data_IF_602337847374
#
_entry.id   IF_602337847374
#
_cell.length_a   1.000
_cell.length_b   1.000
_cell.length_c   1.000
_cell.angle_alpha   90.00
_cell.angle_beta   90.00
_cell.angle_gamma   90.00
#
_symmetry.space_group_name_H-M   'P 1'
#
loop_
_entity.id
_entity.type
_entity.pdbx_description
1 polymer ?
#
# COMPACT_ATOMS: atom_id res chain seq x y z
N UNK A 1 -6.75 -0.78 11.81
CA UNK A 1 -6.56 -1.73 10.57
C UNK A 1 -5.39 -2.66 10.27
N UNK A 2 -5.65 -3.73 10.20
CA UNK A 2 -4.93 -4.79 10.33
C UNK A 2 -3.59 -4.98 8.88
N UNK A 3 -2.44 -5.75 9.09
CA UNK A 3 -1.41 -6.11 7.94
C UNK A 3 -2.38 -6.89 7.18
N UNK A 4 -3.11 -7.58 7.36
CA UNK A 4 -4.09 -8.45 6.79
C UNK A 4 -5.13 -7.61 5.73
N UNK A 5 -6.05 -6.48 6.47
CA UNK A 5 -6.46 -5.90 5.71
C UNK A 5 -5.84 -5.08 4.47
N UNK A 6 -4.84 -4.45 4.88
CA UNK A 6 -3.81 -3.29 3.77
C UNK A 6 -3.67 -4.28 2.78
N UNK A 7 -3.42 -5.70 2.80
CA UNK A 7 -2.37 -6.36 2.06
C UNK A 7 -4.09 -6.99 1.31
N UNK A 8 -5.42 -6.92 1.74
CA UNK A 8 -6.65 -7.06 0.82
C UNK A 8 -7.12 -6.25 -0.01
N UNK A 9 -6.74 -4.61 0.74
CA UNK A 9 -7.04 -3.68 -0.43
C UNK A 9 -6.46 -3.37 -1.14
N UNK A 10 -5.14 -3.46 -1.19
CA UNK A 10 -4.07 -3.46 -2.05
C UNK A 10 -3.99 -4.35 -3.26
N UNK A 11 -4.63 -6.03 -2.90
CA UNK A 11 -5.05 -6.90 -4.02
C UNK A 11 -6.37 -6.50 -4.64
N UNK A 12 -6.92 -5.65 -3.86
CA UNK A 12 -8.03 -5.48 -4.38
C UNK A 12 -8.03 -4.13 -5.59
N UNK A 13 -7.26 -3.43 -5.12
CA UNK A 13 -6.77 -2.12 -5.92
C UNK A 13 -5.82 -2.22 -6.83
N UNK A 14 -4.81 -3.22 -7.19
CA UNK A 14 -3.73 -2.92 -8.01
C UNK A 14 -4.18 -4.80 -8.38
N UNK A 15 -4.80 -5.25 -8.31
CA UNK A 15 -5.05 -7.30 -8.74
C UNK A 15 -4.21 -8.06 -8.11
N UNK A 16 -4.76 -9.05 -7.69
CA UNK A 16 -3.66 -10.05 -7.39
C UNK A 16 -2.15 -10.39 -7.55
N UNK A 17 -1.86 -10.29 -9.26
CA UNK A 17 -0.93 -10.67 -9.95
C UNK A 17 0.24 -9.69 -9.70
N UNK A 18 0.08 -7.98 -9.34
CA UNK A 18 1.09 -6.83 -9.37
C UNK A 18 0.55 -6.71 -7.77
N UNK A 19 -0.10 -6.69 -6.97
CA UNK A 19 -0.06 -6.81 -5.76
C UNK A 19 1.58 -6.82 -4.82
N UNK A 20 1.73 -7.94 -4.93
CA UNK A 20 2.80 -8.24 -4.41
C UNK A 20 4.47 -8.08 -4.90
N UNK A 21 4.68 -7.61 -6.32
CA UNK A 21 5.62 -6.49 -6.90
C UNK A 21 5.50 -5.42 -6.54
N UNK A 22 4.20 -4.73 -6.47
CA UNK A 22 3.78 -3.34 -6.03
C UNK A 22 4.61 -3.44 -4.60
N UNK A 23 4.18 -3.98 -3.70
CA UNK A 23 4.36 -3.53 -2.08
C UNK A 23 5.85 -3.76 -2.08
N UNK A 24 6.36 -4.93 -2.79
CA UNK A 24 8.28 -4.41 -3.15
C UNK A 24 8.78 -3.48 -3.36
N UNK A 25 8.58 -3.70 -4.72
CA UNK A 25 9.42 -3.00 -5.61
C UNK A 25 9.05 -1.27 -5.24
N UNK A 26 7.45 -0.78 -5.42
CA UNK A 26 7.45 0.45 -6.18
C UNK A 26 7.73 1.31 -4.84
N UNK A 27 8.84 1.92 -4.53
CA UNK A 27 8.75 3.57 -3.72
C UNK A 27 7.64 4.50 -4.34
N UNK A 28 7.04 4.78 -2.84
CA UNK A 28 5.90 6.07 -2.62
C UNK A 28 6.74 7.03 -1.55
N UNK A 29 6.63 7.78 -2.08
CA UNK A 29 7.11 9.48 -2.24
C UNK A 29 6.48 9.80 -0.83
N UNK A 30 5.34 9.91 -0.62
CA UNK A 30 4.80 9.60 0.53
C UNK A 30 4.89 8.95 1.90
N UNK A 31 5.41 8.00 1.46
CA UNK A 31 6.04 7.11 2.66
C UNK A 31 7.49 7.41 2.84
N UNK A 32 7.88 8.52 2.20
CA UNK A 32 9.38 8.92 2.48
C UNK A 32 10.79 7.91 1.29
N UNK A 33 9.71 7.28 0.00
CA UNK A 33 10.64 6.65 -1.00
C UNK A 33 10.87 5.62 -0.10
N UNK A 34 9.99 4.86 0.24
CA UNK A 34 10.12 3.68 0.79
C UNK A 34 8.53 2.47 -0.42
N UNK A 35 8.98 0.99 -0.24
CA UNK A 35 7.84 0.30 -0.68
C UNK A 35 6.90 -0.10 0.38
N UNK A 36 5.91 -0.33 -0.13
CA UNK A 36 5.02 -0.83 1.26
C UNK A 36 5.68 -1.81 2.33
N UNK A 37 6.49 -2.63 1.45
CA UNK A 37 6.83 -3.56 2.36
C UNK A 37 8.21 -2.88 3.44
N UNK A 38 8.68 -2.47 2.76
CA UNK A 38 9.72 -1.15 3.65
C UNK A 38 9.38 -0.48 4.78
N UNK A 39 8.16 -0.20 4.47
CA UNK A 39 7.39 1.00 5.59
C UNK A 39 7.33 -0.21 6.50
N UNK A 40 6.06 -1.06 6.17
CA UNK A 40 5.89 -2.36 7.29
C UNK A 40 7.65 -2.69 8.37
N UNK A 41 8.31 -2.98 7.69
CA UNK A 41 9.21 -3.52 8.12
C UNK A 41 10.01 -2.15 9.33
N UNK A 42 9.73 -1.03 8.58
CA UNK A 42 10.39 0.35 9.21
C UNK A 42 9.22 0.27 10.55
N UNK A 43 8.34 -0.25 10.84
CA UNK A 43 7.18 0.33 11.75
C UNK A 43 6.33 1.05 11.81
N UNK A 44 5.79 1.66 10.30
CA UNK A 44 4.74 2.26 10.24
C UNK A 44 3.30 1.15 10.42
N UNK A 45 2.32 1.93 10.61
CA UNK A 45 0.87 1.50 10.69
C UNK A 45 -0.36 1.14 9.27
N UNK A 46 -0.33 -0.06 9.73
CA UNK A 46 -1.25 -0.15 8.07
C UNK A 46 -1.82 0.64 7.50
N UNK A 47 -2.77 1.51 8.70
CA UNK A 47 -3.62 2.44 8.04
C UNK A 47 -2.35 4.04 7.73
N UNK A 48 -1.75 4.36 7.84
CA UNK A 48 -0.93 5.59 7.78
C UNK A 48 -0.11 4.51 5.98
N UNK A 49 -0.02 3.80 5.76
CA UNK A 49 0.38 3.12 4.68
C UNK A 49 -0.73 3.35 3.84
N UNK A 50 -1.70 2.91 3.90
CA UNK A 50 -3.06 2.90 3.61
C UNK A 50 -3.27 4.67 3.04
N UNK A 51 -3.08 5.13 3.65
CA UNK A 51 -3.93 6.18 3.35
C UNK A 51 -2.52 7.36 2.32
N UNK A 52 -1.25 6.41 2.73
CA UNK A 52 0.25 7.22 1.51
C UNK A 52 -0.28 6.66 0.07
N UNK A 53 -0.79 5.37 0.23
CA UNK A 53 -0.75 4.95 -0.97
C UNK A 53 -2.33 5.55 -1.94
N UNK A 54 -3.26 5.70 -0.89
CA UNK A 54 -4.30 6.48 -1.50
C UNK A 54 -4.29 7.93 -1.83
N UNK A 55 -3.20 8.34 -1.29
CA UNK A 55 -3.01 9.90 -1.97
C UNK A 55 -2.05 9.12 -3.51
N UNK A 56 -1.05 8.60 -3.38
CA UNK A 56 -0.31 8.24 -4.01
C UNK A 56 -1.06 7.93 -5.84
N UNK A 57 -2.27 7.39 -5.49
CA UNK A 57 -2.68 6.12 -6.25
C UNK A 57 -4.20 6.66 -5.95
N UNK A 58 -4.83 7.83 -6.05
CA UNK A 58 -6.32 8.34 -5.88
C UNK A 58 -6.74 6.98 -7.12
N UNK A 59 -7.05 7.01 -7.70
CA UNK A 59 -7.34 6.24 -8.87
C UNK A 59 -8.16 5.06 -8.84
N UNK A 60 -7.02 4.24 -8.51
CA UNK A 60 -6.59 2.80 -8.35
C UNK A 60 -7.38 2.49 -6.98
N UNK A 61 -7.45 3.52 -6.02
CA UNK A 61 -7.87 2.96 -4.62
C UNK A 61 -9.28 3.86 -4.32
N UNK A 62 -9.58 4.17 -4.86
CA UNK A 62 -10.69 4.71 -4.87
C UNK A 62 -12.47 3.74 -3.83
N UNK A 63 -12.23 2.86 -4.61
CA UNK A 63 -13.09 1.83 -4.68
C UNK A 63 -13.20 1.33 -3.71
N UNK A 64 -12.02 0.96 -2.35
CA UNK A 64 -11.28 -0.01 -1.71
C UNK A 64 -11.09 0.64 -0.27
N UNK A 65 -11.44 2.27 -0.20
CA UNK A 65 -10.80 3.11 0.93
C UNK A 65 -12.06 2.49 1.87
#
# INVERSE_FOLDING_TARGET
>A
MRISDLRERLTLSFGAEWAPSFCKDIAITELGSKSVDEALNGGLEPHEIWRAVCSAYPNETIKHR
#
